data_IF_279048675282
#
_entry.id   IF_279048675282
#
_cell.length_a   1.000
_cell.length_b   1.000
_cell.length_c   1.000
_cell.angle_alpha   90.00
_cell.angle_beta   90.00
_cell.angle_gamma   90.00
#
_symmetry.space_group_name_H-M   'P 1'
#
loop_
_entity.id
_entity.type
_entity.pdbx_description
1 polymer ?
#
# COMPACT_ATOMS: atom_id res chain seq x y z
N UNK A 1 -0.05 -13.19 -7.93
CA UNK A 1 1.03 -12.24 -9.08
C UNK A 1 0.85 -10.56 -8.37
N UNK A 2 1.54 -9.80 -8.66
CA UNK A 2 1.76 -8.83 -8.60
C UNK A 2 0.77 -8.08 -9.41
N UNK A 3 -0.16 -7.33 -8.99
CA UNK A 3 -1.46 -6.78 -10.17
C UNK A 3 -0.45 -5.14 -9.79
N UNK A 4 0.03 -4.42 -11.62
CA UNK A 4 0.66 -3.68 -12.16
C UNK A 4 -0.21 -2.45 -11.84
N UNK A 5 -1.35 -2.27 -11.16
CA UNK A 5 -2.13 -0.93 -11.58
C UNK A 5 -2.06 -0.14 -9.87
N UNK A 6 -1.71 0.81 -9.85
CA UNK A 6 -1.33 1.70 -8.13
C UNK A 6 -2.46 1.94 -7.46
N UNK A 7 -3.34 1.18 -6.86
CA UNK A 7 -5.00 1.44 -6.52
C UNK A 7 -4.78 2.48 -5.16
N UNK A 8 -5.98 3.08 -5.28
CA UNK A 8 -5.80 3.82 -3.62
C UNK A 8 -6.09 3.21 -2.95
N UNK A 9 -5.27 4.21 -1.70
CA UNK A 9 -4.74 3.43 -0.55
C UNK A 9 -5.82 2.86 0.23
N UNK A 10 -7.29 3.11 0.38
CA UNK A 10 -7.76 2.25 0.41
C UNK A 10 -8.37 1.00 0.16
N UNK A 11 -8.28 0.80 -1.14
CA UNK A 11 -9.01 -0.77 -1.42
C UNK A 11 -6.80 -1.44 -1.18
N UNK A 12 -6.39 -1.39 -0.26
CA UNK A 12 -4.86 -2.01 -0.18
C UNK A 12 -5.22 -2.55 1.13
N UNK A 13 -4.59 -3.85 1.62
CA UNK A 13 -4.72 -4.54 2.87
C UNK A 13 -3.13 -4.80 3.13
N UNK A 14 -2.80 -4.62 4.05
CA UNK A 14 -1.85 -5.03 4.76
C UNK A 14 -1.29 -6.30 5.48
N UNK A 15 -0.24 -7.13 4.89
CA UNK A 15 0.22 -8.13 5.56
C UNK A 15 0.51 -8.04 7.18
N UNK A 16 0.62 -8.95 8.42
CA UNK A 16 0.86 -8.62 9.78
C UNK A 16 2.23 -9.19 9.77
N UNK A 17 2.48 -9.88 9.09
CA UNK A 17 4.37 -10.32 8.78
C UNK A 17 5.15 -9.82 8.04
N UNK A 18 4.68 -9.46 6.71
CA UNK A 18 5.54 -8.46 5.61
C UNK A 18 5.27 -7.19 5.85
N UNK A 19 4.20 -6.73 6.29
CA UNK A 19 3.61 -5.13 6.11
C UNK A 19 3.31 -5.12 4.51
N UNK A 20 3.45 -5.78 3.72
CA UNK A 20 3.20 -5.65 2.13
C UNK A 20 1.97 -4.71 1.82
N UNK A 21 1.80 -3.73 1.06
CA UNK A 21 0.36 -3.72 0.81
C UNK A 21 -0.26 -4.60 -0.38
N UNK A 22 -1.40 -5.41 -0.30
CA UNK A 22 -1.65 -5.86 -1.47
C UNK A 22 -2.92 -5.33 -2.00
N UNK A 23 -3.60 -5.49 -3.37
CA UNK A 23 -4.95 -5.37 -3.69
C UNK A 23 -5.68 -6.21 -3.36
N UNK A 24 -6.66 -5.73 -2.15
CA UNK A 24 -7.77 -6.38 -1.75
C UNK A 24 -8.78 -7.06 -2.76
N UNK A 25 -8.93 -6.33 -4.08
CA UNK A 25 -9.48 -6.97 -5.44
C UNK A 25 -8.58 -7.89 -6.37
N UNK A 26 -7.37 -8.38 -5.37
CA UNK A 26 -6.26 -9.35 -6.33
C UNK A 26 -5.78 -10.71 -5.82
N UNK A 27 -6.46 -10.45 -4.18
CA UNK A 27 -6.56 -11.59 -3.24
C UNK A 27 -7.69 -12.51 -4.05
N UNK A 28 -7.61 -14.04 -4.34
CA UNK A 28 -8.72 -14.86 -4.40
C UNK A 28 -9.44 -15.25 -3.28
N UNK A 29 -9.29 -14.87 -1.91
CA UNK A 29 -9.75 -14.94 -1.08
C UNK A 29 -9.59 -13.71 0.27
N UNK A 30 -10.40 -12.54 -0.16
CA UNK A 30 -10.44 -11.37 0.73
C UNK A 30 -10.85 -11.78 2.00
N UNK A 31 -10.64 -11.27 3.19
CA UNK A 31 -11.33 -11.08 4.23
C UNK A 31 -12.26 -10.39 4.70
N UNK A 32 -13.19 -10.65 5.06
CA UNK A 32 -14.88 -10.67 5.89
C UNK A 32 -14.94 -9.60 6.32
N UNK A 33 -14.12 -9.63 7.28
CA UNK A 33 -14.08 -8.63 8.11
C UNK A 33 -13.33 -7.75 8.33
N UNK A 34 -12.91 -6.41 9.28
CA UNK A 34 -11.97 -5.66 9.84
C UNK A 34 -11.42 -6.62 10.83
N UNK A 35 -11.79 -7.44 11.51
CA UNK A 35 -10.79 -8.12 12.33
C UNK A 35 -9.63 -8.93 11.48
N UNK A 36 -10.51 -9.75 10.74
CA UNK A 36 -9.78 -10.77 9.98
C UNK A 36 -8.86 -10.01 9.46
N UNK A 37 -8.94 -8.64 8.87
CA UNK A 37 -8.37 -7.89 8.95
C UNK A 37 -6.46 -7.57 9.17
N UNK A 38 -6.36 -7.59 10.63
CA UNK A 38 -5.31 -7.24 11.12
C UNK A 38 -4.47 -8.51 11.08
N UNK A 39 -4.92 -9.16 11.02
CA UNK A 39 -4.32 -10.42 11.23
C UNK A 39 -3.90 -11.35 9.49
N UNK A 40 -4.38 -10.69 9.07
CA UNK A 40 -4.25 -11.45 7.64
C UNK A 40 -3.16 -11.60 7.10
N UNK A 41 -2.55 -12.56 6.95
CA UNK A 41 -1.30 -13.01 6.00
C UNK A 41 -1.40 -12.79 4.71
N UNK A 42 -0.36 -12.44 3.80
CA UNK A 42 -0.05 -12.37 2.08
C UNK A 42 -0.06 -14.34 2.00
N UNK A 43 -0.13 -14.50 0.66
CA UNK A 43 0.08 -15.38 -0.12
C UNK A 43 1.51 -16.28 0.61
N UNK A 44 2.28 -15.48 0.42
CA UNK A 44 4.36 -15.40 0.47
C UNK A 44 4.23 -15.55 1.44
N UNK A 45 3.65 -15.22 2.64
CA UNK A 45 4.14 -15.30 4.22
C UNK A 45 2.82 -16.27 5.03
N UNK A 46 1.88 -17.18 4.14
CA UNK A 46 1.31 -18.33 4.63
C UNK A 46 1.49 -19.54 4.06
N UNK A 47 1.65 -19.99 5.47
CA UNK A 47 1.93 -21.63 4.67
C UNK A 47 2.97 -22.62 6.25
N UNK A 48 2.66 -23.51 6.60
CA UNK A 48 2.67 -24.12 7.76
C UNK A 48 4.54 -24.29 7.96
N UNK A 49 4.77 -24.27 9.52
CA UNK A 49 6.11 -23.99 9.70
C UNK A 49 6.76 -25.07 9.07
N UNK A 50 8.00 -24.93 8.39
CA UNK A 50 8.77 -25.79 7.97
C UNK A 50 9.88 -26.28 9.08
N UNK A 51 10.02 -27.71 9.56
CA UNK A 51 10.71 -27.79 11.24
C UNK A 51 12.18 -27.25 10.90
N UNK A 52 12.62 -25.98 11.62
CA UNK A 52 13.96 -25.33 12.40
C UNK A 52 14.91 -25.65 11.23
N UNK A 53 14.67 -24.42 10.38
CA UNK A 53 15.57 -24.29 9.38
C UNK A 53 16.78 -23.20 10.47
N UNK A 54 17.51 -23.81 11.33
CA UNK A 54 18.40 -22.77 11.75
C UNK A 54 19.12 -21.76 10.87
N UNK A 55 19.00 -21.02 11.41
CA UNK A 55 19.39 -19.34 11.03
C UNK A 55 21.29 -19.65 10.66
N UNK A 56 21.24 -20.17 9.26
CA UNK A 56 23.10 -20.19 9.24
C UNK A 56 23.39 -18.47 8.48
N UNK A 57 23.37 -17.89 9.53
CA UNK A 57 24.01 -17.00 9.66
C UNK A 57 25.83 -17.47 10.04
N UNK A 58 26.54 -17.23 9.19
CA UNK A 58 27.83 -17.29 9.81
C UNK A 58 27.63 -17.16 11.53
N UNK A 59 28.33 -18.20 12.38
CA UNK A 59 27.63 -18.42 13.61
C UNK A 59 27.96 -17.19 15.06
N UNK A 60 28.94 -16.22 14.55
CA UNK A 60 28.70 -14.75 14.87
C UNK A 60 28.03 -13.86 14.55
N UNK A 61 27.02 -13.99 13.71
CA UNK A 61 26.18 -12.85 13.52
C UNK A 61 24.79 -13.12 14.10
N UNK A 62 24.10 -14.40 13.51
CA UNK A 62 23.32 -14.96 14.02
C UNK A 62 22.77 -14.63 15.37
N UNK A 63 24.43 -15.25 16.56
CA UNK A 63 23.91 -14.95 17.76
C UNK A 63 23.96 -13.26 18.55
N UNK A 64 24.76 -12.42 17.77
CA UNK A 64 24.30 -10.99 17.57
C UNK A 64 22.53 -10.50 17.50
N UNK A 65 21.82 -10.84 16.33
CA UNK A 65 20.85 -10.88 15.77
C UNK A 65 19.59 -11.18 17.06
N UNK A 66 20.37 -12.39 17.43
CA UNK A 66 18.92 -13.13 18.29
C UNK A 66 19.30 -12.34 20.05
N UNK A 67 20.44 -11.64 19.92
CA UNK A 67 20.43 -10.55 21.53
C UNK A 67 19.62 -9.40 21.09
N UNK A 68 20.19 -8.67 20.12
CA UNK A 68 19.61 -7.78 19.59
C UNK A 68 17.51 -7.53 19.62
N UNK A 69 17.04 -9.32 18.97
CA UNK A 69 15.80 -9.26 19.18
C UNK A 69 15.11 -8.92 20.17
N UNK A 70 16.12 -10.00 21.12
CA UNK A 70 15.74 -9.99 22.27
C UNK A 70 15.78 -9.10 23.39
N UNK A 71 15.97 -7.65 22.90
CA UNK A 71 16.40 -7.28 23.34
C UNK A 71 15.56 -5.53 22.97
N UNK A 72 14.70 -5.67 22.31
CA UNK A 72 13.76 -4.84 21.32
C UNK A 72 12.16 -5.42 22.29
N UNK A 73 12.11 -6.66 22.22
CA UNK A 73 11.13 -7.14 22.47
C UNK A 73 11.04 -7.16 24.00
N UNK A 74 11.88 -6.78 24.61
CA UNK A 74 11.87 -6.46 26.47
C UNK A 74 10.92 -5.13 26.63
N UNK A 75 9.44 -5.92 26.94
CA UNK A 75 8.90 -4.68 27.38
C UNK A 75 9.37 -4.31 28.48
N UNK A 76 10.61 -4.37 29.67
CA UNK A 76 10.45 -3.69 30.66
C UNK A 76 11.94 -2.67 30.46
N UNK A 77 12.31 -2.41 29.35
CA UNK A 77 13.76 -1.47 29.15
C UNK A 77 12.82 -0.28 28.38
N UNK A 78 13.18 0.80 28.83
CA UNK A 78 12.96 2.17 28.07
C UNK A 78 13.87 2.39 27.38
N UNK A 79 13.54 2.66 25.95
CA UNK A 79 13.96 3.18 24.99
C UNK A 79 15.95 3.37 24.56
N UNK A 80 15.90 4.44 25.88
CA UNK A 80 17.48 4.44 26.37
C UNK A 80 18.37 3.31 26.44
N UNK A 81 17.73 2.24 27.41
CA UNK A 81 18.36 1.32 28.25
C UNK A 81 18.28 0.36 26.78
N UNK A 82 17.13 0.10 25.82
CA UNK A 82 17.38 -0.87 24.74
C UNK A 82 18.97 -0.38 23.66
N UNK A 83 18.95 1.28 23.73
CA UNK A 83 19.75 1.51 23.10
C UNK A 83 20.94 1.45 23.64
N UNK A 84 21.73 1.75 24.54
CA UNK A 84 22.15 1.42 25.40
C UNK A 84 22.92 0.08 25.43
N UNK A 85 22.01 -0.79 25.37
CA UNK A 85 22.30 -2.52 25.03
C UNK A 85 22.85 -2.70 24.04
N UNK A 86 22.14 -2.10 23.06
CA UNK A 86 22.30 -2.38 21.75
C UNK A 86 23.82 -1.90 21.62
N UNK A 87 23.99 -0.91 22.05
CA UNK A 87 25.68 -0.07 21.75
C UNK A 87 26.91 -0.79 22.27
N UNK A 88 26.33 -1.55 23.61
CA UNK A 88 27.26 -2.67 24.48
C UNK A 88 27.72 -4.26 23.92
N UNK A 89 26.64 -4.27 22.91
CA UNK A 89 26.18 -5.70 22.39
C UNK A 89 27.28 -5.42 20.68
N UNK A 90 27.42 -4.06 20.23
CA UNK A 90 28.29 -4.00 19.07
C UNK A 90 29.66 -3.32 19.51
N UNK A 91 30.12 -2.89 20.78
CA UNK A 91 31.43 -2.36 20.89
C UNK A 91 32.15 -3.81 21.78
N UNK A 92 31.32 -5.17 21.97
CA UNK A 92 32.35 -6.49 22.57
C UNK A 92 33.27 -6.61 21.61
N UNK A 93 32.89 -6.59 20.78
CA UNK A 93 33.33 -7.39 19.15
C UNK A 93 35.08 -6.67 18.34
N UNK A 94 35.26 -5.92 18.90
CA UNK A 94 36.36 -4.55 18.53
C UNK A 94 37.68 -5.45 19.11
N UNK A 95 37.58 -5.99 20.00
CA UNK A 95 38.66 -6.13 20.91
C UNK A 95 39.37 -7.29 20.47
N UNK A 96 39.06 -8.19 19.56
CA UNK A 96 39.41 -9.65 18.88
C UNK A 96 40.41 -9.81 18.33
N UNK A 97 40.54 -8.34 17.72
CA UNK A 97 41.42 -8.77 16.17
C UNK A 97 42.18 -7.02 16.57
N UNK A 98 43.42 -7.46 17.12
CA UNK A 98 44.12 -6.07 17.53
C UNK A 98 45.55 -6.07 16.16
N UNK A 99 45.54 -4.68 15.81
CA UNK A 99 46.65 -3.63 15.58
C UNK A 99 46.49 -2.47 15.44
N UNK A 100 47.75 -2.00 16.61
CA UNK A 100 47.91 -0.28 16.92
C UNK A 100 47.49 0.49 15.95
N UNK A 101 47.33 1.05 15.61
CA UNK A 101 47.38 2.82 14.97
C UNK A 101 46.60 3.91 15.45
N UNK A 102 47.60 4.33 16.30
CA UNK A 102 47.06 5.28 16.70
C UNK A 102 46.45 6.53 15.50
N UNK A 103 45.49 6.65 15.40
CA UNK A 103 44.74 7.52 14.20
C UNK A 103 43.65 8.59 15.12
N UNK A 104 43.83 9.84 15.29
CA UNK A 104 42.70 10.69 15.54
C UNK A 104 41.75 10.28 14.85
N UNK A 105 40.53 9.66 14.47
CA UNK A 105 39.35 9.49 13.73
C UNK A 105 38.45 9.99 14.01
N UNK A 106 37.08 11.26 14.10
CA UNK A 106 35.86 11.67 13.61
C UNK A 106 35.55 10.14 14.70
N UNK A 107 34.59 9.82 15.28
CA UNK A 107 33.51 8.89 15.48
C UNK A 107 32.54 8.78 15.23
N UNK A 108 32.67 8.14 13.66
CA UNK A 108 31.03 8.20 12.86
C UNK A 108 30.54 6.85 13.62
N UNK A 109 29.34 7.45 13.89
CA UNK A 109 28.06 6.36 14.71
C UNK A 109 28.10 5.57 13.77
N UNK A 110 28.67 4.28 13.85
CA UNK A 110 28.24 2.91 13.00
C UNK A 110 27.03 2.53 13.87
N UNK A 111 26.19 2.32 12.73
CA UNK A 111 24.59 2.39 12.99
C UNK A 111 24.26 0.82 12.92
N UNK A 112 23.15 0.28 13.47
CA UNK A 112 23.02 -1.36 12.87
C UNK A 112 22.55 -1.20 11.62
N UNK A 113 22.10 -0.84 10.62
CA UNK A 113 22.46 -0.76 9.13
C UNK A 113 23.92 -1.11 8.82
N UNK A 114 24.78 -0.06 8.67
CA UNK A 114 26.10 -0.81 8.46
C UNK A 114 26.75 -1.89 8.51
N UNK A 115 26.32 -2.48 9.92
CA UNK A 115 27.09 -3.77 9.68
C UNK A 115 25.84 -5.12 9.40
N UNK A 116 24.62 -4.45 8.61
CA UNK A 116 23.69 -5.57 7.63
C UNK A 116 24.04 -4.89 6.32
N UNK A 117 24.10 -4.09 6.08
CA UNK A 117 25.00 -3.32 4.73
C UNK A 117 25.82 -3.77 4.33
N UNK A 118 26.77 -4.85 5.18
CA UNK A 118 27.90 -6.14 4.57
C UNK A 118 27.45 -7.15 4.45
N UNK A 119 26.74 -7.90 5.66
CA UNK A 119 26.70 -9.59 5.96
C UNK A 119 25.48 -9.57 5.35
N UNK A 120 24.28 -8.72 4.56
CA UNK A 120 23.31 -9.63 4.15
C UNK A 120 22.83 -9.38 2.64
N UNK A 121 23.70 -8.43 2.18
CA UNK A 121 23.11 -8.14 0.65
C UNK A 121 23.00 -9.21 -0.68
N UNK A 122 21.84 -8.77 -1.17
CA UNK A 122 21.37 -9.62 -1.86
C UNK A 122 22.64 -9.69 -3.25
N UNK A 123 23.39 -10.78 -3.65
CA UNK A 123 24.07 -10.47 -4.59
C UNK A 123 23.78 -10.18 -6.20
N UNK A 124 22.37 -9.55 -6.23
CA UNK A 124 22.21 -9.72 -7.53
C UNK A 124 21.93 -8.19 -7.58
N UNK A 125 21.77 -7.21 -6.48
CA UNK A 125 21.37 -5.72 -6.41
C UNK A 125 22.20 -5.45 -5.79
N UNK A 126 23.31 -5.59 -5.10
CA UNK A 126 24.13 -5.06 -4.04
C UNK A 126 22.93 -4.38 -2.57
N UNK A 127 21.82 -4.89 -2.71
CA UNK A 127 20.95 -3.98 -1.41
C UNK A 127 20.58 -5.05 -0.84
N UNK A 128 20.35 -3.90 0.73
CA UNK A 128 19.47 -4.79 1.66
C UNK A 128 18.33 -5.38 0.90
N UNK A 129 18.38 -7.04 0.99
CA UNK A 129 16.80 -7.62 0.37
C UNK A 129 15.66 -6.85 0.62
N UNK A 130 15.19 -7.03 0.05
CA UNK A 130 13.75 -6.62 -0.31
C UNK A 130 12.79 -7.83 -0.64
N UNK A 131 12.16 -7.93 1.00
CA UNK A 131 11.37 -9.31 0.92
C UNK A 131 12.22 -10.54 0.47
N UNK A 132 12.98 -10.78 1.73
CA UNK A 132 14.09 -11.52 1.40
C UNK A 132 13.59 -13.37 1.39
N UNK A 133 14.37 -14.27 0.28
CA UNK A 133 14.34 -15.40 0.25
C UNK A 133 15.53 -15.77 0.83
N UNK A 134 15.26 -16.72 1.82
CA UNK A 134 16.38 -17.76 2.15
C UNK A 134 16.73 -18.94 2.13
N UNK A 135 17.70 -19.03 1.27
CA UNK A 135 18.47 -20.36 0.38
C UNK A 135 18.46 -21.09 1.50
N UNK A 136 18.12 -23.20 0.98
CA UNK A 136 18.68 -24.14 1.78
C UNK A 136 20.57 -23.70 2.61
N UNK A 137 21.23 -22.97 1.21
CA UNK A 137 22.67 -23.03 1.68
C UNK A 137 22.50 -21.00 2.73
N UNK A 138 21.68 -21.16 3.68
CA UNK A 138 21.60 -19.88 4.08
C UNK A 138 22.12 -18.06 3.37
N UNK A 139 21.84 -18.48 2.28
CA UNK A 139 22.22 -17.06 1.45
C UNK A 139 20.47 -16.17 1.19
N UNK A 140 20.69 -15.22 1.22
CA UNK A 140 19.64 -14.12 0.96
C UNK A 140 19.65 -13.53 0.06
N UNK A 141 18.41 -13.53 -0.87
CA UNK A 141 18.09 -12.64 -2.02
C UNK A 141 16.64 -11.89 -1.97
N UNK A 142 16.49 -11.04 -2.94
CA UNK A 142 15.39 -10.30 -3.12
C UNK A 142 14.26 -11.56 -3.56
N UNK A 143 13.11 -11.39 -3.57
CA UNK A 143 12.01 -12.54 -4.02
C UNK A 143 12.20 -12.33 -5.25
N UNK A 144 12.02 -10.93 -6.06
CA UNK A 144 12.38 -10.90 -7.45
C UNK A 144 13.35 -11.02 -8.31
N UNK A 145 14.39 -10.93 -7.42
CA UNK A 145 16.13 -11.19 -7.87
C UNK A 145 16.11 -12.85 -7.93
N UNK A 146 15.11 -13.25 -6.76
CA UNK A 146 15.20 -15.00 -6.74
C UNK A 146 14.65 -15.65 -7.92
N UNK A 147 13.51 -14.89 -7.87
CA UNK A 147 12.32 -15.75 -8.87
C UNK A 147 12.87 -15.19 -10.25
N UNK A 148 13.57 -13.99 -10.42
CA UNK A 148 14.44 -14.07 -12.31
C UNK A 148 15.34 -14.68 -12.17
N UNK A 149 16.22 -15.35 -11.69
CA UNK A 149 17.04 -16.40 -11.68
C UNK A 149 16.86 -18.10 -11.90
N UNK A 150 15.49 -18.12 -10.91
CA UNK A 150 14.92 -19.35 -11.38
C UNK A 150 14.63 -19.72 -12.42
N UNK A 151 13.48 -18.51 -13.17
CA UNK A 151 12.99 -18.12 -14.60
C UNK A 151 14.25 -18.43 -15.38
N UNK A 152 15.06 -17.84 -15.76
CA UNK A 152 16.45 -18.47 -16.44
C UNK A 152 16.38 -19.71 -16.19
N UNK A 153 16.03 -20.70 -15.82
CA UNK A 153 16.40 -22.13 -15.46
C UNK A 153 17.40 -22.19 -14.47
N UNK A 154 17.94 -21.88 -14.04
CA UNK A 154 18.95 -21.86 -13.09
C UNK A 154 18.66 -22.44 -11.47
N UNK A 155 19.02 -23.80 -11.37
CA UNK A 155 18.54 -24.23 -9.75
C UNK A 155 19.69 -23.88 -8.69
N UNK A 156 20.32 -23.42 -9.22
CA UNK A 156 21.52 -22.89 -8.09
C UNK A 156 22.02 -21.67 -7.63
N UNK A 157 22.25 -21.76 -6.18
CA UNK A 157 22.67 -20.53 -5.19
C UNK A 157 23.45 -19.56 -5.90
N UNK A 158 23.28 -18.43 -6.43
CA UNK A 158 23.77 -17.50 -6.67
C UNK A 158 25.44 -16.99 -6.12
N UNK A 159 25.47 -17.54 -4.98
CA UNK A 159 26.71 -17.32 -4.03
C UNK A 159 27.42 -18.23 -3.91
N UNK A 160 27.09 -19.92 -3.84
CA UNK A 160 27.97 -20.43 -3.31
C UNK A 160 27.32 -21.69 -4.57
N UNK A 161 26.95 -21.93 -5.23
CA UNK A 161 26.26 -22.57 -6.23
C UNK A 161 25.75 -23.94 -5.87
N UNK A 162 25.34 -24.49 -4.39
CA UNK A 162 24.56 -24.94 -4.38
C UNK A 162 23.06 -25.55 -4.57
N UNK A 163 22.60 -26.65 -4.48
CA UNK A 163 21.84 -27.17 -5.93
C UNK A 163 20.23 -26.45 -4.92
N UNK A 164 18.96 -25.77 -5.40
CA UNK A 164 18.46 -25.38 -4.53
C UNK A 164 16.85 -26.28 -5.26
N UNK A 165 15.95 -26.79 -4.48
CA UNK A 165 15.00 -28.10 -4.12
C UNK A 165 14.29 -27.15 -5.02
N UNK A 166 13.40 -28.07 -6.11
CA UNK A 166 12.74 -28.17 -7.13
C UNK A 166 11.19 -27.36 -6.34
N UNK A 167 11.22 -27.33 -5.52
CA UNK A 167 9.63 -27.15 -4.10
C UNK A 167 9.76 -25.61 -3.76
N UNK A 168 11.31 -25.66 -3.82
CA UNK A 168 11.59 -23.89 -3.51
C UNK A 168 11.26 -23.00 -4.68
N UNK A 169 12.02 -23.42 -5.93
CA UNK A 169 11.95 -23.19 -7.16
C UNK A 169 10.41 -22.65 -7.61
N UNK A 170 9.85 -23.42 -7.15
CA UNK A 170 8.55 -22.76 -7.71
C UNK A 170 7.96 -22.35 -6.59
N UNK A 171 8.04 -22.55 -5.49
CA UNK A 171 7.08 -21.71 -4.02
C UNK A 171 8.12 -20.64 -3.28
N UNK A 172 9.11 -19.93 -3.77
CA UNK A 172 9.57 -19.24 -3.57
C UNK A 172 8.82 -18.63 -1.64
N UNK A 173 9.84 -19.11 -0.48
CA UNK A 173 9.14 -18.24 1.09
C UNK A 173 9.64 -17.22 1.19
N UNK A 174 9.02 -16.33 1.46
CA UNK A 174 9.75 -14.78 2.62
C UNK A 174 10.54 -15.59 3.77
N UNK A 175 11.46 -15.33 3.94
CA UNK A 175 12.07 -15.01 5.47
C UNK A 175 11.56 -13.81 6.06
N UNK A 176 10.08 -14.28 6.88
CA UNK A 176 9.73 -13.00 7.86
C UNK A 176 10.32 -12.60 8.94
N UNK A 177 11.05 -13.28 9.75
CA UNK A 177 12.32 -12.98 10.51
C UNK A 177 13.39 -11.38 9.73
N UNK A 178 13.72 -11.79 8.92
CA UNK A 178 15.07 -11.15 8.00
C UNK A 178 14.23 -10.20 7.51
N UNK A 179 12.68 -9.95 7.23
CA UNK A 179 11.87 -8.93 6.93
C UNK A 179 11.77 -8.14 7.95
N UNK A 180 11.38 -8.41 9.04
CA UNK A 180 11.37 -7.18 10.83
C UNK A 180 12.58 -6.61 11.02
N UNK A 181 13.58 -7.51 11.09
CA UNK A 181 15.15 -7.73 11.19
C UNK A 181 15.46 -6.19 10.41
N UNK A 182 15.43 -5.98 9.32
CA UNK A 182 15.11 -4.81 7.79
C UNK A 182 14.77 -3.79 8.36
N UNK A 183 13.49 -4.35 8.43
CA UNK A 183 12.93 -2.90 9.06
C UNK A 183 12.80 -2.51 10.56
N UNK A 184 13.39 -3.24 11.27
CA UNK A 184 13.73 -2.62 12.29
C UNK A 184 15.19 -1.53 12.26
N UNK A 185 16.11 -1.84 11.69
CA UNK A 185 17.20 -1.49 11.10
C UNK A 185 17.24 -0.22 10.39
N UNK A 186 16.15 -0.26 9.69
CA UNK A 186 15.21 1.21 8.78
C UNK A 186 14.92 1.90 9.29
N UNK A 187 13.86 1.81 10.77
CA UNK A 187 13.43 2.53 11.73
C UNK A 187 14.27 3.35 12.56
N UNK A 188 15.46 2.88 13.13
CA UNK A 188 16.27 3.29 13.96
C UNK A 188 17.12 4.43 13.13
N UNK A 189 17.52 4.58 11.57
CA UNK A 189 18.42 5.35 11.15
C UNK A 189 17.39 6.61 10.55
N UNK A 190 16.20 6.12 10.64
CA UNK A 190 15.54 7.49 10.36
C UNK A 190 14.78 8.25 11.77
N UNK A 191 15.27 9.81 11.83
CA UNK A 191 14.99 10.81 12.53
C UNK A 191 13.50 10.93 12.13
N UNK A 192 12.65 10.65 11.71
CA UNK A 192 11.38 10.38 11.04
C UNK A 192 10.89 9.85 12.19
N UNK A 193 9.94 10.58 13.37
CA UNK A 193 9.45 10.49 13.95
C UNK A 193 8.59 9.04 14.16
N UNK A 194 8.50 7.93 14.58
CA UNK A 194 8.19 6.71 14.23
C UNK A 194 6.31 7.24 14.72
N UNK A 195 5.72 7.54 13.67
CA UNK A 195 4.42 7.28 13.58
C UNK A 195 3.77 5.91 13.88
N UNK A 196 2.43 5.29 13.97
CA UNK A 196 2.39 4.39 14.37
C UNK A 196 2.54 3.68 12.69
N UNK A 197 2.41 2.51 12.77
CA UNK A 197 2.59 1.86 11.13
C UNK A 197 1.01 2.26 11.00
N UNK A 198 1.38 2.89 9.73
CA UNK A 198 -0.08 3.07 8.65
C UNK A 198 -0.75 2.20 8.61
N UNK A 199 -1.28 1.23 9.46
CA UNK A 199 -2.48 -0.32 9.06
C UNK A 199 -3.77 0.53 8.33
N UNK A 200 -3.77 0.42 6.99
CA UNK A 200 -4.61 0.79 6.20
C UNK A 200 -5.69 -0.46 6.11
N UNK A 201 -7.29 -0.36 7.00
CA UNK A 201 -8.01 -1.51 7.16
C UNK A 201 -8.98 -0.84 5.90
N UNK A 202 -8.92 -2.13 4.86
CA UNK A 202 -10.03 -2.37 4.03
C UNK A 202 -11.67 -2.39 5.04
N UNK A 203 -12.22 -1.73 4.53
CA UNK A 203 -13.85 -1.46 5.24
C UNK A 203 -14.99 -2.68 4.24
N UNK A 204 -15.13 -3.23 4.09
CA UNK A 204 -16.22 -4.29 2.91
C UNK A 204 -17.25 -3.03 2.93
N UNK A 205 -18.25 -2.73 1.99
CA UNK A 205 -18.74 -1.88 1.65
C UNK A 205 -20.14 -2.41 3.01
N UNK A 206 -20.43 -3.36 3.38
CA UNK A 206 -21.60 -3.73 4.04
C UNK A 206 -21.17 -3.10 5.70
N UNK A 207 -20.32 -3.00 5.70
CA UNK A 207 -19.81 -2.47 7.41
C UNK A 207 -19.72 -0.87 7.15
N UNK A 208 -19.60 -0.18 6.21
CA UNK A 208 -19.14 0.80 5.65
C UNK A 208 -21.05 1.92 6.31
N UNK A 209 -20.68 2.69 7.36
CA UNK A 209 -22.26 3.60 7.62
C UNK A 209 -22.88 3.88 7.09
N UNK A 210 -24.39 4.36 6.75
CA UNK A 210 -25.56 4.74 5.63
C UNK A 210 -25.33 5.86 5.34
N UNK A 211 -24.58 6.78 5.88
CA UNK A 211 -24.19 7.87 5.95
C UNK A 211 -22.51 8.60 5.52
N UNK A 212 -22.38 9.71 4.73
CA UNK A 212 -21.25 9.99 4.61
C UNK A 212 -20.66 10.28 5.92
N UNK A 213 -19.12 10.12 6.21
CA UNK A 213 -18.63 10.36 7.51
C UNK A 213 -17.73 11.13 7.28
N UNK A 214 -16.96 12.17 7.99
CA UNK A 214 -15.49 12.48 8.54
C UNK A 214 -14.52 11.25 8.93
N UNK A 215 -13.43 11.32 8.58
CA UNK A 215 -11.83 10.54 9.43
C UNK A 215 -11.33 11.59 9.96
N UNK A 216 -10.50 11.02 11.26
CA UNK A 216 -9.89 12.33 12.14
C UNK A 216 -8.88 13.12 11.13
N UNK A 217 -8.71 12.31 9.70
CA UNK A 217 -7.28 12.89 8.85
C UNK A 217 -7.93 14.04 8.73
N UNK A 218 -9.10 14.49 8.12
CA UNK A 218 -9.44 15.76 7.77
C UNK A 218 -9.54 16.96 8.53
N UNK A 219 -8.70 17.52 7.77
CA UNK A 219 -7.89 19.03 8.29
C UNK A 219 -9.05 19.83 8.07
N UNK A 220 -10.06 19.74 7.29
CA UNK A 220 -11.58 21.22 7.53
C UNK A 220 -12.77 20.03 7.88
N UNK A 221 -13.37 20.72 8.30
CA UNK A 221 -14.73 20.53 8.96
C UNK A 221 -15.68 20.49 7.36
N UNK A 222 -16.79 19.86 7.36
CA UNK A 222 -17.89 20.07 6.50
C UNK A 222 -17.82 18.92 5.71
N UNK A 223 -18.61 18.28 4.37
CA UNK A 223 -18.62 17.23 3.74
C UNK A 223 -17.26 17.18 2.84
N UNK A 224 -16.14 18.51 2.33
CA UNK A 224 -15.51 18.19 1.30
C UNK A 224 -14.12 17.55 1.11
N UNK A 225 -14.14 16.74 2.83
CA UNK A 225 -13.56 16.06 2.92
C UNK A 225 -13.81 14.34 3.31
N UNK A 226 -15.19 14.67 3.49
CA UNK A 226 -15.90 13.29 3.79
C UNK A 226 -15.44 12.20 2.98
N UNK A 227 -15.56 11.28 3.55
CA UNK A 227 -15.60 9.87 2.77
C UNK A 227 -17.12 9.32 2.57
N UNK A 228 -17.44 8.56 1.35
CA UNK A 228 -18.70 7.95 1.21
C UNK A 228 -18.99 6.80 1.93
N UNK A 229 -20.08 7.05 2.48
CA UNK A 229 -20.83 5.65 3.03
C UNK A 229 -21.24 4.78 2.40
N UNK A 230 -22.17 3.73 2.75
CA UNK A 230 -22.21 2.20 1.91
C UNK A 230 -22.60 3.30 1.00
N UNK A 231 -22.12 2.13 -0.46
CA UNK A 231 -23.03 2.18 -1.92
C UNK A 231 -24.37 1.18 -1.48
N UNK A 232 -25.30 1.62 -1.91
CA UNK A 232 -26.70 0.74 -2.02
C UNK A 232 -27.10 0.07 -3.14
N UNK A 233 -26.43 0.19 -4.33
CA UNK A 233 -26.57 -0.09 -5.28
C UNK A 233 -25.65 -1.44 -5.78
N UNK A 234 -25.87 -2.25 -6.86
CA UNK A 234 -24.77 -3.22 -7.20
C UNK A 234 -24.30 -2.99 -8.33
N UNK A 235 -24.84 -2.18 -8.89
CA UNK A 235 -23.96 -1.30 -10.47
C UNK A 235 -22.68 -1.28 -10.73
N UNK A 236 -21.61 -1.99 -11.46
CA UNK A 236 -20.77 -1.74 -11.86
C UNK A 236 -20.27 0.16 -11.77
N UNK A 237 -19.02 0.23 -11.63
CA UNK A 237 -18.46 1.79 -11.31
C UNK A 237 -18.48 2.05 -12.75
N UNK A 238 -18.66 1.38 -13.80
CA UNK A 238 -18.16 1.67 -15.36
C UNK A 238 -19.88 1.67 -16.05
N UNK A 239 -21.07 1.29 -15.39
CA UNK A 239 -22.22 0.92 -15.69
C UNK A 239 -23.03 2.07 -16.45
N UNK A 240 -23.31 1.72 -17.99
CA UNK A 240 -24.40 2.51 -18.83
C UNK A 240 -25.90 2.48 -18.86
N UNK A 241 -26.61 3.63 -18.67
CA UNK A 241 -27.77 3.54 -18.71
C UNK A 241 -28.85 3.72 -17.03
N UNK A 242 -29.82 3.51 -16.77
CA UNK A 242 -30.68 3.39 -15.77
C UNK A 242 -29.88 2.59 -14.53
N UNK A 243 -30.14 2.98 -13.16
CA UNK A 243 -30.29 2.22 -12.27
C UNK A 243 -31.46 0.74 -12.08
N UNK A 244 -31.80 -0.22 -12.47
CA UNK A 244 -33.15 -0.79 -12.40
C UNK A 244 -32.83 -1.64 -10.89
N UNK A 245 -34.34 -2.28 -10.81
CA UNK A 245 -34.67 -2.73 -9.57
C UNK A 245 -34.11 -3.85 -9.29
N UNK A 246 -33.47 -4.76 -10.10
CA UNK A 246 -32.35 -5.86 -9.84
C UNK A 246 -30.59 -5.40 -9.08
N UNK A 247 -30.94 -4.02 -9.13
CA UNK A 247 -29.15 -3.45 -8.97
C UNK A 247 -29.37 -2.54 -7.61
N UNK A 248 -30.64 -2.98 -6.83
CA UNK A 248 -31.69 -2.24 -6.18
C UNK A 248 -31.96 -3.36 -5.18
N UNK A 249 -30.74 -4.02 -4.05
CA UNK A 249 -31.19 -5.24 -3.24
C UNK A 249 -31.88 -5.03 -2.32
N UNK A 250 -32.34 -3.99 -1.68
CA UNK A 250 -32.97 -2.90 -0.88
C UNK A 250 -34.26 -2.76 -0.55
N UNK A 251 -34.29 -1.50 -2.32
CA UNK A 251 -35.82 -1.18 -2.33
C UNK A 251 -36.44 -2.25 -3.42
N UNK A 252 -35.98 -3.27 -4.32
CA UNK A 252 -36.43 -3.38 -5.57
C UNK A 252 -37.05 -2.87 -6.47
N UNK A 253 -36.42 -1.10 -6.45
CA UNK A 253 -37.34 -0.21 -6.94
C UNK A 253 -36.21 0.32 -8.16
N UNK A 254 -34.85 0.33 -8.14
CA UNK A 254 -33.65 0.83 -8.81
C UNK A 254 -33.86 2.91 -8.59
N UNK A 255 -33.52 3.24 -9.47
CA UNK A 255 -33.16 4.63 -9.24
C UNK A 255 -34.15 5.36 -10.10
N UNK A 256 -35.33 5.94 -9.86
CA UNK A 256 -36.16 6.50 -10.76
C UNK A 256 -36.10 7.79 -10.94
N UNK A 257 -36.40 8.37 -12.22
CA UNK A 257 -36.35 10.17 -13.05
C UNK A 257 -36.89 10.50 -11.76
N UNK A 258 -36.14 11.84 -11.29
CA UNK A 258 -37.14 12.78 -10.12
C UNK A 258 -36.84 12.91 -9.16
N UNK A 259 -35.95 11.27 -8.45
CA UNK A 259 -35.41 11.49 -7.51
C UNK A 259 -34.71 12.48 -6.81
N UNK A 260 -34.10 12.48 -5.60
CA UNK A 260 -33.56 13.70 -4.88
C UNK A 260 -32.80 13.03 -3.97
N UNK A 261 -31.57 13.50 -4.10
CA UNK A 261 -30.56 13.37 -2.85
C UNK A 261 -30.10 14.73 -1.45
N UNK A 262 -29.65 14.76 -0.80
CA UNK A 262 -29.51 16.24 -0.16
C UNK A 262 -28.75 16.70 -0.44
N UNK A 263 -27.09 15.61 -1.02
CA UNK A 263 -25.82 15.79 -1.43
C UNK A 263 -25.39 14.77 -3.16
N UNK A 264 -23.86 15.22 -3.35
CA UNK A 264 -23.35 14.68 -4.04
C UNK A 264 -22.78 13.18 -3.53
N UNK A 265 -22.52 13.28 -2.45
CA UNK A 265 -22.25 11.94 -1.53
C UNK A 265 -22.90 11.03 -1.53
N UNK A 266 -24.50 11.02 -1.45
CA UNK A 266 -25.91 10.69 -1.06
C UNK A 266 -26.21 10.00 -2.68
N UNK A 267 -25.75 11.08 -3.31
CA UNK A 267 -26.02 10.78 -5.21
C UNK A 267 -24.76 9.33 -5.39
N UNK A 268 -23.87 9.50 -5.27
CA UNK A 268 -23.05 8.56 -4.97
C UNK A 268 -23.04 7.28 -4.39
N UNK A 269 -23.84 7.41 -3.29
CA UNK A 269 -24.30 6.33 -2.84
C UNK A 269 -25.31 5.13 -3.39
N UNK A 270 -26.05 5.70 -4.27
CA UNK A 270 -27.10 5.43 -5.28
C UNK A 270 -26.98 5.40 -7.05
N UNK A 271 -25.27 5.36 -6.78
CA UNK A 271 -24.54 4.82 -8.16
C UNK A 271 -25.23 6.03 -9.24
N UNK A 272 -25.87 6.85 -9.64
CA UNK A 272 -26.57 7.72 -10.15
C UNK A 272 -25.62 9.23 -10.26
N UNK A 273 -24.29 9.12 -9.77
CA UNK A 273 -23.23 10.01 -10.23
C UNK A 273 -22.30 9.68 -9.17
N UNK A 274 -21.16 8.92 -9.67
CA UNK A 274 -20.20 8.58 -8.82
C UNK A 274 -19.47 9.53 -8.31
N UNK A 275 -18.81 10.27 -8.50
CA UNK A 275 -17.77 11.29 -8.61
C UNK A 275 -18.36 12.85 -7.84
N UNK A 276 -17.69 12.89 -6.20
CA UNK A 276 -18.47 13.45 -5.45
C UNK A 276 -18.14 14.94 -5.79
N UNK A 277 -16.95 15.10 -6.29
CA UNK A 277 -16.70 16.59 -6.80
C UNK A 277 -16.58 16.82 -8.13
N UNK A 278 -16.21 16.00 -9.29
CA UNK A 278 -16.05 15.97 -10.66
C UNK A 278 -17.85 16.25 -11.66
N UNK A 279 -17.87 17.33 -12.15
CA UNK A 279 -18.70 17.09 -13.15
C UNK A 279 -19.21 16.00 -13.65
N UNK A 280 -18.14 15.04 -15.02
CA UNK A 280 -18.20 14.64 -15.51
C UNK A 280 -17.66 12.87 -14.74
N UNK A 281 -18.47 11.48 -14.87
CA UNK A 281 -17.86 10.48 -14.73
C UNK A 281 -17.56 9.80 -15.85
N UNK A 282 -16.55 9.57 -15.77
CA UNK A 282 -16.21 9.02 -17.40
C UNK A 282 -14.66 8.41 -17.12
N UNK A 283 -14.72 7.23 -18.59
CA UNK A 283 -13.06 7.29 -18.72
C UNK A 283 -13.08 7.35 -20.19
N UNK A 284 -11.51 7.95 -20.44
CA UNK A 284 -11.51 8.42 -21.70
C UNK A 284 -11.39 7.19 -23.18
N UNK A 285 -11.13 6.13 -22.66
CA UNK A 285 -11.67 5.00 -23.35
C UNK A 285 -12.31 3.85 -23.58
N UNK A 286 -13.52 4.74 -22.47
CA UNK A 286 -14.89 3.70 -22.33
C UNK A 286 -15.98 4.61 -23.03
N UNK A 287 -15.87 5.69 -22.35
CA UNK A 287 -17.25 6.15 -22.39
C UNK A 287 -17.55 7.75 -21.06
N UNK A 288 -18.75 8.12 -21.31
CA UNK A 288 -19.17 8.89 -20.06
C UNK A 288 -20.72 8.33 -19.58
N UNK A 289 -20.49 7.81 -18.23
CA UNK A 289 -21.72 7.12 -17.88
C UNK A 289 -22.97 7.99 -17.13
N UNK A 290 -22.27 9.46 -16.58
CA UNK A 290 -22.67 10.28 -16.58
C UNK A 290 -22.41 11.69 -16.26
N UNK A 291 -23.07 12.83 -16.22
CA UNK A 291 -22.67 13.84 -16.13
C UNK A 291 -23.92 14.87 -14.80
N UNK A 292 -23.57 16.06 -14.20
CA UNK A 292 -23.75 17.20 -13.28
C UNK A 292 -23.47 18.11 -13.42
N UNK A 293 -25.32 18.28 -14.25
CA UNK A 293 -25.34 20.02 -14.20
C UNK A 293 -25.44 20.88 -13.07
N UNK A 294 -24.54 21.58 -12.61
CA UNK A 294 -24.37 22.56 -11.38
C UNK A 294 -23.85 23.71 -10.96
N UNK A 295 -24.25 24.49 -12.51
CA UNK A 295 -24.15 25.92 -13.06
C UNK A 295 -22.54 26.09 -12.62
N UNK A 296 -21.32 25.66 -12.49
CA UNK A 296 -20.26 25.36 -12.09
C UNK A 296 -19.08 26.02 -13.52
N UNK A 297 -19.99 26.40 -14.64
CA UNK A 297 -19.26 26.58 -16.07
C UNK A 297 -20.34 27.76 -16.57
N UNK A 298 -19.93 29.11 -17.30
CA UNK A 298 -20.43 30.37 -17.68
C UNK A 298 -21.12 29.93 -18.68
N UNK A 299 -20.87 28.67 -19.55
CA UNK A 299 -21.10 28.55 -21.54
C UNK A 299 -22.16 27.17 -20.84
N UNK A 300 -22.15 26.64 -19.96
CA UNK A 300 -23.61 25.95 -19.52
C UNK A 300 -24.78 26.66 -20.07
N UNK A 301 -26.03 25.88 -20.82
CA UNK A 301 -27.09 26.00 -21.04
C UNK A 301 -27.89 25.12 -20.92
N UNK A 302 -29.24 25.38 -20.23
CA UNK A 302 -30.29 24.30 -19.85
C UNK A 302 -31.25 24.61 -20.71
N UNK A 303 -32.12 24.16 -21.31
CA UNK A 303 -33.40 24.03 -21.76
C UNK A 303 -34.37 22.86 -21.82
N UNK A 304 -34.25 22.34 -20.69
CA UNK A 304 -34.68 20.96 -19.86
C UNK A 304 -34.68 19.58 -21.05
N UNK A 305 -34.57 19.83 -22.55
CA UNK A 305 -34.99 18.54 -23.30
C UNK A 305 -33.45 18.19 -23.68
N UNK A 306 -32.97 19.43 -23.66
CA UNK A 306 -31.77 19.35 -24.47
C UNK A 306 -30.40 20.23 -23.62
N UNK A 307 -29.19 20.06 -23.71
CA UNK A 307 -28.44 21.18 -22.70
C UNK A 307 -27.34 21.50 -23.29
N UNK A 308 -26.73 22.74 -23.07
CA UNK A 308 -25.08 22.73 -23.51
C UNK A 308 -24.50 22.35 -22.08
N UNK A 309 -23.27 22.02 -22.71
CA UNK A 309 -22.38 21.36 -21.40
C UNK A 309 -20.96 21.50 -21.31
N UNK A 310 -20.45 22.27 -20.60
CA UNK A 310 -18.93 22.42 -20.83
C UNK A 310 -17.75 21.43 -19.99
N UNK A 311 -16.67 20.69 -20.84
CA UNK A 311 -16.05 20.29 -20.25
C UNK A 311 -14.85 20.59 -19.25
N UNK A 312 -14.47 19.69 -18.43
CA UNK A 312 -13.85 20.30 -17.41
C UNK A 312 -12.10 20.81 -17.64
N UNK A 313 -11.56 21.19 -16.58
CA UNK A 313 -10.30 21.77 -17.13
C UNK A 313 -10.25 23.50 -17.26
N UNK A 314 -8.91 23.95 -17.42
CA UNK A 314 -8.72 25.15 -18.47
C UNK A 314 -8.43 25.80 -17.02
N UNK A 315 -8.62 25.28 -16.09
CA UNK A 315 -8.46 26.41 -14.52
C UNK A 315 -7.42 26.35 -13.65
N UNK A 316 -6.77 27.34 -13.22
CA UNK A 316 -5.29 26.95 -12.00
C UNK A 316 -6.08 26.74 -11.05
N UNK A 317 -5.91 25.07 -10.78
CA UNK A 317 -6.13 24.47 -9.03
C UNK A 317 -5.27 24.26 -8.30
N UNK A 318 -3.99 25.68 -8.56
CA UNK A 318 -2.93 25.30 -7.49
C UNK A 318 -3.24 25.75 -6.37
N UNK A 319 -2.67 25.23 -5.19
CA UNK A 319 -3.31 25.53 -3.60
C UNK A 319 -4.05 24.48 -2.78
N UNK A 320 -4.52 23.68 -3.43
CA UNK A 320 -5.47 22.04 -3.25
C UNK A 320 -6.67 23.00 -3.60
N UNK A 321 -7.23 23.88 -4.76
CA UNK A 321 -8.76 24.60 -5.40
C UNK A 321 -9.04 22.87 -5.58
N UNK A 322 -10.14 23.20 -5.77
CA UNK A 322 -11.15 21.38 -6.05
C UNK A 322 -12.20 22.72 -7.51
N UNK A 323 -12.31 23.98 -7.60
CA UNK A 323 -12.69 24.69 -8.21
C UNK A 323 -12.23 26.25 -8.47
N UNK A 324 -12.14 26.96 -9.82
CA UNK A 324 -11.68 28.22 -9.83
C UNK A 324 -13.07 28.75 -10.95
N UNK A 325 -13.18 30.04 -10.18
CA UNK A 325 -14.36 30.83 -11.35
C UNK A 325 -13.78 30.88 -12.68
N UNK A 326 -12.82 31.40 -13.08
CA UNK A 326 -11.76 31.93 -13.67
C UNK A 326 -11.05 30.47 -14.60
N UNK A 327 -11.46 30.80 -15.90
CA UNK A 327 -10.32 30.20 -17.19
C UNK A 327 -9.04 30.78 -16.83
N UNK A 328 -8.26 29.99 -17.30
CA UNK A 328 -6.79 30.19 -16.61
C UNK A 328 -6.52 29.99 -18.14
N UNK A 329 -6.62 28.76 -18.56
CA UNK A 329 -5.56 28.11 -20.21
C UNK A 329 -7.08 27.67 -20.73
N UNK A 330 -6.77 27.08 -22.04
CA UNK A 330 -7.57 26.82 -23.29
C UNK A 330 -7.66 25.10 -22.38
N UNK A 331 -9.15 24.40 -22.48
CA UNK A 331 -9.26 23.43 -22.31
C UNK A 331 -8.48 22.59 -22.98
N UNK A 332 -8.26 21.03 -22.98
CA UNK A 332 -7.65 20.49 -23.98
C UNK A 332 -8.63 18.83 -24.07
N UNK A 333 -8.46 18.52 -25.46
CA UNK A 333 -9.40 17.01 -25.29
C UNK A 333 -8.42 15.88 -24.78
N UNK A 334 -8.50 15.67 -23.24
CA UNK A 334 -7.60 14.93 -22.28
C UNK A 334 -8.30 13.91 -21.71
N UNK A 335 -8.43 13.33 -21.23
CA UNK A 335 -8.83 11.84 -20.23
C UNK A 335 -9.90 11.88 -19.69
N UNK A 336 -10.70 13.08 -19.44
CA UNK A 336 -11.89 13.38 -18.84
C UNK A 336 -12.74 14.28 -20.09
N UNK A 337 -12.20 15.28 -20.55
CA UNK A 337 -12.62 16.10 -21.49
C UNK A 337 -13.64 15.05 -23.00
N UNK A 338 -13.39 14.12 -23.42
CA UNK A 338 -14.26 13.58 -24.55
C UNK A 338 -15.86 13.57 -24.14
N UNK A 339 -16.55 14.37 -24.46
CA UNK A 339 -17.78 13.70 -25.28
C UNK A 339 -18.55 14.90 -25.67
N UNK A 340 -18.07 14.85 -27.26
CA UNK A 340 -19.17 15.53 -28.19
C UNK A 340 -20.34 14.69 -28.46
N UNK A 341 -21.76 14.98 -28.26
CA UNK A 341 -23.23 14.88 -28.29
C UNK A 341 -22.94 14.91 -29.92
#
# INVERSE_FOLDING_TARGET
MSCKVTPPMEETITCCTCATPWHVACLDSPPETIAYTLQWQCPDCSGDPLPSAAVSVDGSSGKLFAAIIAIEADESLTEKEKERKRQVLLSERVEEDGDKGEGKEKQKESSVLDVLDGSINCSFCMQLPDRPVTTPCGHNFCLKCFQKWIGQGKHTCAKCRSTIPAKMASHPRINSTLVSVIRMAKLSNSNVAAGPLKVYHFIHNQDQPDKAFTTERAKKTGKANAASGKIFETVPPDHFGPITAENDPARNQGVLVGERWEDRLECRQWGAHLPHVSGIAGQSNYGAQSVALSGGYEDDGDHGEWFLYTGSGGRDLSGNKRTSKEQSFDQKFDMVTLFEL
#
